data_IF_149013092293
#
_entry.id   IF_149013092293
#
_cell.length_a   1.000
_cell.length_b   1.000
_cell.length_c   1.000
_cell.angle_alpha   90.00
_cell.angle_beta   90.00
_cell.angle_gamma   90.00
#
_symmetry.space_group_name_H-M   'P 1'
#
loop_
_entity.id
_entity.type
_entity.pdbx_description
1 polymer ?
#
# COMPACT_ATOMS: atom_id res chain seq x y z
N UNK A 1 4.29 -12.48 13.45
CA UNK A 1 3.34 -12.01 13.59
C UNK A 1 2.92 -10.82 13.16
N UNK A 2 1.55 -10.47 13.10
CA UNK A 2 0.74 -9.52 12.51
C UNK A 2 0.79 -8.12 12.49
N UNK A 3 0.99 -7.80 14.02
CA UNK A 3 1.51 -6.57 15.15
C UNK A 3 2.46 -7.01 16.05
N UNK A 4 2.86 -5.53 16.77
CA UNK A 4 3.58 -5.51 17.94
C UNK A 4 4.65 -4.53 17.56
N UNK A 5 5.37 -4.98 18.68
CA UNK A 5 7.08 -4.33 19.07
C UNK A 5 8.02 -5.20 18.95
N UNK A 6 8.90 -4.98 17.68
CA UNK A 6 9.95 -5.92 17.48
C UNK A 6 10.98 -5.39 17.90
N UNK A 7 12.57 -5.83 18.18
CA UNK A 7 13.76 -5.12 18.93
C UNK A 7 14.59 -4.87 17.43
N UNK A 8 14.33 -6.47 16.25
CA UNK A 8 14.95 -6.49 15.38
C UNK A 8 13.67 -7.25 14.42
N UNK A 9 14.36 -6.87 12.90
CA UNK A 9 13.20 -7.95 11.89
C UNK A 9 14.57 -8.91 11.50
N UNK A 10 13.73 -9.93 11.00
CA UNK A 10 14.47 -10.90 10.49
C UNK A 10 13.75 -11.09 9.09
N UNK A 11 14.47 -11.13 8.00
CA UNK A 11 14.65 -11.59 6.76
C UNK A 11 14.05 -12.89 6.64
N UNK A 12 12.76 -13.13 6.27
CA UNK A 12 12.23 -14.63 5.74
C UNK A 12 13.28 -15.43 4.37
N UNK A 13 13.97 -14.64 3.76
CA UNK A 13 14.47 -14.98 2.69
C UNK A 13 15.49 -15.69 2.98
N UNK A 14 16.67 -14.93 3.95
CA UNK A 14 17.97 -15.81 4.33
C UNK A 14 18.11 -15.52 5.66
N UNK A 15 17.15 -15.34 6.53
CA UNK A 15 17.01 -14.97 8.15
C UNK A 15 18.06 -13.89 8.49
N UNK A 16 18.63 -12.66 7.43
CA UNK A 16 19.11 -11.98 8.10
C UNK A 16 18.93 -11.12 9.02
N UNK A 17 19.67 -10.43 9.98
CA UNK A 17 18.51 -9.85 11.07
C UNK A 17 19.33 -8.80 11.08
N UNK A 18 18.23 -7.04 11.25
CA UNK A 18 18.14 -6.27 10.70
C UNK A 18 17.60 -5.09 12.08
N UNK A 19 17.59 -4.16 12.89
CA UNK A 19 18.03 -3.41 13.53
C UNK A 19 16.55 -2.51 13.26
N UNK A 20 15.98 -2.01 14.10
CA UNK A 20 15.40 -0.88 14.35
C UNK A 20 15.64 0.51 13.17
N UNK A 21 16.80 0.38 13.12
CA UNK A 21 17.49 1.84 12.63
C UNK A 21 17.72 1.15 10.76
N UNK A 22 17.40 -0.35 10.54
CA UNK A 22 17.89 -0.74 9.40
C UNK A 22 19.17 -1.10 9.54
N UNK A 23 20.25 -1.08 10.84
CA UNK A 23 21.39 -1.28 10.23
C UNK A 23 21.48 -3.30 10.40
N UNK A 24 22.34 -3.78 9.48
CA UNK A 24 22.71 -5.83 9.66
C UNK A 24 23.21 -5.79 11.01
N UNK A 25 22.13 -6.49 11.57
CA UNK A 25 22.92 -6.72 12.85
C UNK A 25 23.59 -8.42 13.06
N UNK A 26 23.09 -9.05 12.49
CA UNK A 26 23.57 -10.48 12.42
C UNK A 26 22.94 -11.33 11.11
N UNK A 27 24.05 -12.25 10.79
CA UNK A 27 23.73 -12.89 9.17
C UNK A 27 24.17 -14.29 10.13
N UNK A 28 23.06 -14.99 9.55
CA UNK A 28 23.26 -16.57 9.84
C UNK A 28 24.47 -17.53 9.09
N UNK A 29 25.16 -18.25 9.99
CA UNK A 29 26.50 -19.01 9.47
C UNK A 29 28.01 -17.97 8.73
N UNK A 30 27.43 -16.78 9.14
CA UNK A 30 28.38 -16.16 8.63
C UNK A 30 29.96 -15.91 8.57
N UNK A 31 30.31 -17.04 9.88
CA UNK A 31 31.75 -16.85 9.93
C UNK A 31 32.22 -18.42 9.08
N UNK A 32 31.49 -19.41 8.52
CA UNK A 32 31.10 -20.32 7.89
C UNK A 32 30.95 -19.82 6.53
N UNK A 33 30.24 -19.09 5.97
CA UNK A 33 29.89 -19.05 4.41
C UNK A 33 30.61 -17.47 4.38
N UNK A 34 31.21 -16.73 5.09
CA UNK A 34 31.51 -15.29 4.89
C UNK A 34 32.98 -14.93 5.25
N UNK A 35 33.29 -16.36 6.12
CA UNK A 35 34.82 -16.33 6.85
C UNK A 35 35.15 -14.46 8.12
N UNK A 36 34.15 -14.46 8.43
CA UNK A 36 33.68 -13.11 9.00
C UNK A 36 33.86 -11.80 8.45
N UNK A 37 34.15 -11.94 7.23
CA UNK A 37 34.40 -10.52 6.38
C UNK A 37 33.69 -9.81 5.85
N UNK A 38 32.28 -10.22 6.34
CA UNK A 38 31.29 -9.22 5.53
C UNK A 38 31.01 -7.75 6.45
N UNK A 39 30.71 -6.67 5.61
CA UNK A 39 31.25 -5.45 5.94
C UNK A 39 29.66 -4.95 5.75
N UNK A 40 29.01 -5.67 6.78
CA UNK A 40 27.56 -5.02 7.39
C UNK A 40 27.32 -3.65 7.45
N UNK A 41 28.64 -2.92 7.72
CA UNK A 41 27.75 -1.14 7.46
C UNK A 41 27.45 -0.55 5.69
N UNK A 42 27.06 -1.63 5.06
CA UNK A 42 27.42 -1.46 3.56
C UNK A 42 25.37 -2.33 3.16
N UNK A 43 25.25 -2.84 3.92
CA UNK A 43 24.16 -3.65 3.94
C UNK A 43 23.37 -3.73 4.69
N UNK A 44 23.07 -2.26 5.44
CA UNK A 44 22.09 -1.88 5.98
C UNK A 44 20.84 -1.85 5.12
N UNK A 45 19.67 -1.50 5.60
CA UNK A 45 18.57 -1.46 4.88
C UNK A 45 18.24 0.06 3.97
N UNK A 46 17.95 -0.22 3.03
CA UNK A 46 18.11 1.61 2.59
C UNK A 46 16.70 2.36 3.32
N UNK A 47 17.15 3.18 4.36
CA UNK A 47 15.63 3.99 4.36
C UNK A 47 14.78 4.39 3.65
N UNK A 48 13.54 4.36 4.26
CA UNK A 48 12.23 5.09 3.29
C UNK A 48 11.82 6.30 4.23
N UNK A 49 11.64 7.35 3.69
CA UNK A 49 10.65 8.35 3.97
C UNK A 49 8.97 7.55 4.56
N UNK A 50 9.30 8.10 5.83
CA UNK A 50 7.34 7.48 5.88
C UNK A 50 6.91 8.60 6.41
N UNK A 51 5.44 9.17 5.34
CA UNK A 51 4.25 9.98 5.86
C UNK A 51 3.13 9.48 5.68
N UNK A 52 2.42 9.81 6.54
CA UNK A 52 0.63 9.69 6.63
C UNK A 52 -0.30 10.56 5.93
N UNK A 53 -1.13 10.16 5.49
CA UNK A 53 -2.07 11.25 4.72
C UNK A 53 -3.83 10.50 5.24
N UNK A 54 -4.88 10.76 6.22
CA UNK A 54 -5.80 10.66 6.34
C UNK A 54 -5.89 8.89 6.80
N UNK A 55 -4.69 8.67 7.96
CA UNK A 55 -4.58 7.08 7.84
C UNK A 55 -3.68 6.13 7.02
N UNK A 56 -3.72 6.65 5.85
CA UNK A 56 -2.68 5.96 4.80
C UNK A 56 -1.45 6.14 5.11
N UNK A 57 -0.47 5.38 4.85
CA UNK A 57 0.84 5.39 5.23
C UNK A 57 1.53 5.29 3.63
N UNK A 58 2.42 6.15 3.48
CA UNK A 58 3.01 6.31 2.09
C UNK A 58 4.41 6.27 2.51
N UNK A 59 4.98 5.51 1.53
CA UNK A 59 6.64 5.07 1.99
C UNK A 59 7.11 5.89 0.34
N UNK A 60 8.18 6.36 0.86
CA UNK A 60 8.92 7.17 -0.64
C UNK A 60 10.60 6.74 -0.53
N UNK A 61 11.22 6.15 -1.27
CA UNK A 61 12.32 5.77 -1.74
C UNK A 61 13.67 7.08 -1.74
N UNK A 62 12.96 7.92 -2.87
CA UNK A 62 13.96 8.81 -3.33
C UNK A 62 13.77 10.42 -1.88
N UNK A 63 15.08 10.50 -1.25
CA UNK A 63 14.92 11.43 -0.74
C UNK A 63 15.13 12.83 -0.94
N UNK A 64 14.95 13.34 -2.22
CA UNK A 64 15.27 14.48 -2.70
C UNK A 64 13.14 14.98 -3.34
N UNK A 65 12.45 13.93 -3.26
CA UNK A 65 11.27 14.19 -3.59
C UNK A 65 10.57 14.93 -2.21
N UNK A 66 9.61 15.90 -2.53
CA UNK A 66 8.97 16.78 -2.39
C UNK A 66 8.10 15.47 -0.89
N UNK A 67 7.64 16.81 0.32
CA UNK A 67 6.72 16.18 1.01
C UNK A 67 5.46 15.93 0.42
N UNK A 68 4.86 14.62 0.97
CA UNK A 68 3.88 14.25 0.52
C UNK A 68 2.79 14.89 0.54
N UNK A 69 2.56 16.07 1.00
CA UNK A 69 1.28 17.12 0.44
C UNK A 69 1.52 18.28 -0.10
N UNK A 70 3.14 18.31 -0.50
CA UNK A 70 3.35 19.11 -1.99
C UNK A 70 3.33 17.92 -2.93
N UNK A 71 3.58 16.45 -3.17
CA UNK A 71 3.49 15.94 -4.10
C UNK A 71 2.27 15.04 -4.89
N UNK A 72 1.08 15.40 -3.20
CA UNK A 72 -0.35 15.30 -3.93
C UNK A 72 -0.80 16.67 -4.38
N UNK A 73 -0.42 17.64 -3.66
CA UNK A 73 -1.11 18.99 -4.17
C UNK A 73 -2.55 19.32 -4.45
N UNK A 74 -3.10 19.45 -5.60
CA UNK A 74 -4.47 19.88 -5.50
C UNK A 74 -5.00 18.18 -5.56
N UNK A 75 -4.63 16.88 -5.37
CA UNK A 75 -5.32 15.47 -5.60
C UNK A 75 -6.04 15.62 -4.45
N UNK A 76 -4.95 15.96 -3.31
CA UNK A 76 -5.58 16.27 -1.68
C UNK A 76 -7.20 16.28 -2.07
N UNK A 77 -7.91 16.95 -2.79
CA UNK A 77 -8.92 17.58 -2.50
C UNK A 77 -9.91 15.94 -2.98
N UNK A 78 -9.54 15.45 -3.88
CA UNK A 78 -10.35 14.72 -4.29
C UNK A 78 -10.04 13.73 -3.00
N UNK A 79 -9.19 13.06 -2.67
CA UNK A 79 -8.97 12.14 -1.73
C UNK A 79 -9.54 12.66 -0.48
N UNK A 80 -9.80 13.78 -0.01
CA UNK A 80 -10.55 14.68 1.22
C UNK A 80 -12.33 14.21 0.85
N UNK A 81 -12.53 14.49 -0.68
CA UNK A 81 -13.63 14.29 -0.97
C UNK A 81 -13.98 13.07 -0.54
N UNK A 82 -13.40 12.00 -0.79
CA UNK A 82 -13.59 10.53 -0.78
C UNK A 82 -13.53 9.87 0.67
N UNK A 83 -12.88 10.46 1.41
CA UNK A 83 -12.79 10.10 2.77
C UNK A 83 -13.50 10.80 3.88
N UNK A 84 -13.69 11.94 3.24
CA UNK A 84 -14.63 12.47 4.60
C UNK A 84 -16.01 13.09 4.27
N UNK A 85 -16.54 12.42 3.15
CA UNK A 85 -17.31 12.82 2.55
C UNK A 85 -18.93 12.26 3.17
N UNK A 86 -18.22 10.94 4.24
CA UNK A 86 -19.23 10.58 4.53
C UNK A 86 -19.41 10.66 6.17
N UNK A 87 -19.54 12.35 6.32
CA UNK A 87 -19.84 12.44 7.86
C UNK A 87 -18.99 11.86 9.20
N UNK A 88 -18.65 10.96 8.93
CA UNK A 88 -17.80 9.99 10.10
C UNK A 88 -16.54 9.13 9.72
N UNK A 89 -15.56 9.63 8.15
CA UNK A 89 -14.64 8.86 7.74
C UNK A 89 -15.40 7.66 7.19
N UNK A 90 -14.00 6.86 6.75
CA UNK A 90 -14.24 5.90 6.32
C UNK A 90 -13.03 4.71 6.39
N UNK A 91 -13.66 3.40 7.27
CA UNK A 91 -13.24 2.28 7.69
C UNK A 91 -12.72 1.20 6.88
N UNK A 92 -11.73 0.96 6.42
CA UNK A 92 -11.32 0.17 5.59
C UNK A 92 -11.64 -1.48 6.55
N UNK A 93 -11.86 -2.32 5.07
CA UNK A 93 -13.01 -3.81 5.37
C UNK A 93 -11.95 -4.99 4.56
N UNK A 94 -11.08 -4.95 5.55
CA UNK A 94 -9.91 -6.21 4.88
C UNK A 94 -8.83 -5.50 4.32
N UNK A 95 -8.13 -6.71 3.49
CA UNK A 95 -6.96 -6.28 2.65
C UNK A 95 -7.40 -6.09 1.45
N UNK A 96 -6.61 -5.19 0.68
CA UNK A 96 -6.53 -4.71 -0.39
C UNK A 96 -7.05 -5.82 -1.71
N UNK A 97 -8.12 -5.88 -2.49
CA UNK A 97 -8.12 -6.85 -3.44
C UNK A 97 -6.84 -6.61 -4.99
N UNK A 98 -6.30 -7.75 -4.86
CA UNK A 98 -4.95 -7.68 -5.88
C UNK A 98 -5.20 -8.82 -6.93
N UNK A 99 -5.06 -7.90 -8.23
CA UNK A 99 -5.80 -8.52 -9.66
C UNK A 99 -4.17 -8.04 -10.20
N UNK A 100 -3.97 -9.43 -11.18
CA UNK A 100 -2.97 -9.16 -11.98
C UNK A 100 -3.11 -9.06 -13.77
N UNK A 101 -3.19 -8.14 -14.40
CA UNK A 101 -3.92 -7.89 -15.79
C UNK A 101 -2.76 -8.33 -16.51
N UNK A 102 -2.75 -8.98 -16.91
CA UNK A 102 -1.24 -9.17 -18.79
C UNK A 102 -1.72 -8.39 -19.63
N UNK A 103 -1.80 -7.25 -19.55
CA UNK A 103 -2.51 -6.06 -20.55
C UNK A 103 -1.28 -4.76 -20.84
N UNK A 104 -1.31 -3.78 -21.50
CA UNK A 104 -0.79 -2.74 -21.70
C UNK A 104 -2.01 -1.99 -19.90
N UNK A 105 -1.17 -1.25 -19.38
CA UNK A 105 -1.48 -0.45 -18.03
C UNK A 105 -2.45 0.85 -18.50
N UNK A 106 -2.80 1.08 -19.79
CA UNK A 106 -3.40 2.04 -20.26
C UNK A 106 -5.09 1.72 -20.71
N UNK A 107 -4.94 -0.28 -20.48
CA UNK A 107 -6.30 -0.80 -20.94
C UNK A 107 -7.45 -0.35 -19.74
N UNK A 108 -6.67 -0.88 -18.52
CA UNK A 108 -7.57 -0.65 -17.27
C UNK A 108 -7.74 1.01 -16.92
N UNK A 109 -6.59 1.96 -17.10
CA UNK A 109 -7.01 2.84 -17.30
C UNK A 109 -7.99 3.86 -17.84
N UNK A 110 -8.15 3.70 -19.09
CA UNK A 110 -8.94 4.00 -20.28
C UNK A 110 -10.43 3.23 -19.50
N UNK A 111 -10.98 2.26 -18.73
CA UNK A 111 -11.88 1.67 -18.58
C UNK A 111 -12.37 2.40 -17.24
N UNK A 112 -11.68 2.67 -16.40
CA UNK A 112 -11.75 3.08 -15.13
C UNK A 112 -12.17 4.40 -15.06
N UNK A 113 -11.29 5.51 -15.94
CA UNK A 113 -11.08 7.26 -15.71
C UNK A 113 -12.19 7.66 -16.86
N UNK A 114 -12.17 6.83 -18.07
CA UNK A 114 -12.21 7.29 -19.46
C UNK A 114 -13.60 6.81 -20.29
N UNK A 115 -14.22 5.36 -19.41
CA UNK A 115 -15.38 4.67 -20.11
C UNK A 115 -16.72 4.64 -18.92
N UNK A 116 -16.98 6.04 -19.14
CA UNK A 116 -18.38 6.08 -17.98
C UNK A 116 -19.39 5.59 -18.82
N UNK A 117 -19.68 5.06 -19.96
CA UNK A 117 -20.63 4.72 -20.89
C UNK A 117 -21.03 2.92 -20.49
N UNK A 118 -19.89 2.35 -20.40
CA UNK A 118 -19.66 1.04 -20.07
C UNK A 118 -20.66 0.51 -19.04
N UNK A 119 -20.32 1.85 -17.52
CA UNK A 119 -20.66 1.33 -16.47
C UNK A 119 -22.14 1.49 -16.22
N UNK A 120 -23.43 1.83 -17.20
CA UNK A 120 -25.15 1.73 -16.98
C UNK A 120 -24.94 0.56 -17.69
N UNK A 121 -24.17 -0.48 -18.42
CA UNK A 121 -24.09 -1.59 -19.31
C UNK A 121 -24.14 -2.88 -18.46
N UNK A 122 -22.50 -2.83 -18.48
CA UNK A 122 -21.93 -3.67 -17.75
C UNK A 122 -21.96 -4.28 -16.64
N UNK A 123 -22.09 -2.85 -15.31
CA UNK A 123 -22.73 -3.07 -13.88
C UNK A 123 -23.73 -2.59 -14.06
N UNK A 124 -24.60 -2.86 -14.59
CA UNK A 124 -26.32 -2.50 -14.19
C UNK A 124 -26.40 -3.39 -13.09
N UNK A 125 -26.57 -4.32 -13.55
CA UNK A 125 -26.72 -5.22 -11.65
C UNK A 125 -25.92 -5.09 -10.76
N UNK A 126 -24.94 -4.51 -10.56
CA UNK A 126 -23.96 -3.86 -9.16
C UNK A 126 -24.98 -2.15 -8.93
N UNK A 127 -24.98 -1.51 -10.28
CA UNK A 127 -26.16 -0.78 -9.55
C UNK A 127 -27.70 -0.44 -9.64
N UNK A 128 -28.25 -1.49 -10.00
CA UNK A 128 -29.60 -1.97 -9.29
C UNK A 128 -29.22 -2.44 -7.94
N UNK A 129 -28.42 -3.34 -7.74
CA UNK A 129 -28.01 -3.81 -5.90
C UNK A 129 -27.83 -2.48 -4.89
N UNK A 130 -27.21 -1.65 -5.09
CA UNK A 130 -26.83 -0.26 -4.61
C UNK A 130 -27.36 1.02 -4.27
N UNK A 131 -28.92 0.19 -4.76
CA UNK A 131 -30.31 1.66 -5.22
C UNK A 131 -30.55 0.93 -3.65
N UNK A 132 -30.91 2.12 -2.56
CA UNK A 132 -31.71 2.08 -0.95
C UNK A 132 -33.07 1.78 -1.84
N UNK A 133 -33.46 0.11 -0.67
CA UNK A 133 -34.93 0.16 -1.33
C UNK A 133 -34.88 -0.96 -1.94
N UNK A 134 -34.23 -1.31 -2.88
CA UNK A 134 -34.78 -2.90 -3.72
C UNK A 134 -34.08 -4.03 -2.55
N UNK A 135 -34.33 -3.99 -1.13
CA UNK A 135 -33.98 -5.54 0.02
C UNK A 135 -35.53 -5.76 -0.73
N UNK A 136 -35.57 -7.25 -1.41
CA UNK A 136 -36.88 -8.23 -1.82
C UNK A 136 -36.86 -8.47 -0.36
N UNK A 137 -37.96 -8.25 0.83
CA UNK A 137 -38.76 -9.15 1.66
C UNK A 137 -38.86 -10.03 0.96
N UNK A 138 -37.75 -10.91 1.70
CA UNK A 138 -38.11 -12.44 1.64
C UNK A 138 -39.67 -12.58 2.37
N UNK A 139 -40.77 -13.14 2.08
CA UNK A 139 -41.81 -13.68 2.48
C UNK A 139 -40.95 -15.13 3.40
#
# INVERSE_FOLDING_TARGET
ADSGNAKAFVCNYHGWVYGQDGSLVDVPLESRCYHDQLDKSRLAAKPVRVETYKGFIFGCCDSEAPCLEGYLGEFRWYLDTIWEGAGGGLELQGPPMKSLLACNWKVPTENFVGDAYHVGWTHAAALAGSRPGTGTASE
#
